data_IF_409290243312
#
_entry.id   IF_409290243312
#
_cell.length_a   1.000
_cell.length_b   1.000
_cell.length_c   1.000
_cell.angle_alpha   90.00
_cell.angle_beta   90.00
_cell.angle_gamma   90.00
#
_symmetry.space_group_name_H-M   'P 1'
#
loop_
_entity.id
_entity.type
_entity.pdbx_description
1 polymer ?
#
# COMPACT_ATOMS: atom_id res chain seq x y z
N UNK A 1 1.77 33.44 4.79
CA UNK A 1 2.62 32.19 5.34
C UNK A 1 1.41 30.95 4.85
N UNK A 2 2.70 30.18 3.95
CA UNK A 2 1.61 28.79 3.08
C UNK A 2 2.01 27.65 4.31
N UNK A 3 1.48 27.59 4.96
CA UNK A 3 1.37 26.20 5.88
C UNK A 3 1.93 25.14 4.79
N UNK A 4 3.05 24.41 5.34
CA UNK A 4 3.49 23.52 4.31
C UNK A 4 2.53 21.92 4.59
N UNK A 5 1.60 21.92 3.76
CA UNK A 5 0.74 20.91 4.22
C UNK A 5 1.59 19.66 3.66
N UNK A 6 1.87 18.96 5.02
CA UNK A 6 2.73 17.63 4.35
C UNK A 6 1.76 16.35 4.77
N UNK A 7 0.97 16.49 4.68
CA UNK A 7 0.09 15.19 4.89
C UNK A 7 -1.42 15.06 4.54
N UNK A 8 -1.70 13.80 4.02
CA UNK A 8 -3.30 13.81 3.50
C UNK A 8 -3.74 12.18 4.16
N UNK A 9 -5.05 11.91 4.66
CA UNK A 9 -5.42 10.95 4.43
C UNK A 9 -7.19 10.28 4.09
N UNK A 10 -6.70 9.16 3.61
CA UNK A 10 -7.94 8.46 3.44
C UNK A 10 -8.60 7.11 4.09
N UNK A 11 -10.11 7.44 4.72
CA UNK A 11 -10.20 6.76 5.67
C UNK A 11 -11.37 5.91 5.10
N UNK A 12 -11.63 4.79 5.44
CA UNK A 12 -12.80 3.98 5.08
C UNK A 12 -13.52 4.27 6.23
N UNK A 13 -14.64 4.38 6.39
CA UNK A 13 -15.49 5.01 7.54
C UNK A 13 -16.82 3.86 7.97
N UNK A 14 -17.06 3.72 8.81
CA UNK A 14 -18.18 3.18 9.24
C UNK A 14 -19.08 3.86 9.48
N UNK A 15 -19.83 4.69 8.95
CA UNK A 15 -20.87 5.92 9.03
C UNK A 15 -20.28 7.17 8.46
N UNK A 16 -21.39 7.90 8.03
CA UNK A 16 -21.39 8.96 7.52
C UNK A 16 -21.06 10.65 8.95
N UNK A 17 -20.98 10.18 10.01
CA UNK A 17 -20.82 10.61 10.98
C UNK A 17 -19.56 10.82 11.38
N UNK A 18 -19.10 12.44 11.81
CA UNK A 18 -17.57 12.55 12.06
C UNK A 18 -16.87 12.18 12.80
N UNK A 19 -17.75 11.82 13.78
CA UNK A 19 -17.65 10.52 15.12
C UNK A 19 -17.90 9.05 14.87
N UNK A 20 -18.35 8.56 13.85
CA UNK A 20 -18.38 7.42 13.38
C UNK A 20 -17.05 6.68 13.26
N UNK A 21 -16.68 5.14 13.56
CA UNK A 21 -15.09 4.28 13.57
C UNK A 21 -14.87 4.80 12.45
N UNK A 22 -13.67 4.68 12.15
CA UNK A 22 -13.04 4.70 10.93
C UNK A 22 -12.12 3.42 10.68
N UNK A 23 -12.94 2.33 10.21
CA UNK A 23 -12.20 0.87 9.61
C UNK A 23 -10.41 1.11 9.22
N UNK A 24 -10.35 1.68 8.00
CA UNK A 24 -8.97 2.24 7.72
C UNK A 24 -8.61 3.67 7.41
N UNK A 25 -7.77 3.92 8.13
CA UNK A 25 -6.95 5.06 8.18
C UNK A 25 -5.83 5.41 7.14
N UNK A 26 -5.46 5.46 6.02
CA UNK A 26 -4.29 5.35 5.28
C UNK A 26 -3.79 7.07 5.25
N UNK A 27 -2.92 7.19 5.76
CA UNK A 27 -2.39 8.59 6.35
C UNK A 27 -0.69 8.69 5.84
N UNK A 28 -0.91 9.22 4.51
CA UNK A 28 0.56 9.49 4.08
C UNK A 28 0.96 10.76 4.91
N UNK A 29 2.51 10.86 5.13
CA UNK A 29 3.36 12.09 5.95
C UNK A 29 4.45 12.14 4.83
N UNK A 30 4.07 13.14 3.95
CA UNK A 30 5.42 12.94 3.20
C UNK A 30 6.76 13.77 3.39
N UNK A 31 6.61 14.72 4.48
CA UNK A 31 8.08 14.89 4.88
C UNK A 31 9.11 13.55 5.62
N UNK A 32 8.22 12.52 6.02
CA UNK A 32 8.67 11.22 6.32
C UNK A 32 9.17 10.22 5.84
N UNK A 33 8.28 10.80 4.39
CA UNK A 33 8.59 9.52 3.71
C UNK A 33 7.78 8.05 4.04
N UNK A 34 7.03 7.84 4.66
CA UNK A 34 6.17 6.86 5.22
C UNK A 34 4.50 6.81 5.33
N UNK A 35 4.05 5.67 5.57
CA UNK A 35 2.45 5.97 5.46
C UNK A 35 1.99 5.61 6.85
N UNK A 36 1.47 6.15 7.96
CA UNK A 36 0.52 5.47 8.65
C UNK A 36 -0.82 4.67 8.71
N UNK A 37 -0.53 3.54 9.09
CA UNK A 37 -2.47 2.97 8.77
C UNK A 37 -2.45 2.80 10.04
N UNK A 38 -3.86 2.81 10.67
CA UNK A 38 -4.40 2.70 11.39
C UNK A 38 -6.65 2.42 11.86
N UNK A 39 -7.07 2.31 12.97
CA UNK A 39 -8.07 1.85 13.11
C UNK A 39 -8.61 3.16 14.29
N UNK A 40 -9.21 3.71 14.06
CA UNK A 40 -10.10 4.83 15.11
C UNK A 40 -11.23 4.20 15.64
N UNK A 41 -11.38 3.37 17.07
CA UNK A 41 -12.84 2.70 17.06
C UNK A 41 -13.29 3.19 18.53
N UNK A 42 -14.32 3.47 18.51
CA UNK A 42 -15.20 3.95 19.63
C UNK A 42 -14.47 5.38 19.87
N UNK A 43 -14.01 5.84 19.05
CA UNK A 43 -13.57 7.55 19.19
C UNK A 43 -12.10 7.41 19.56
N UNK A 44 -11.18 5.96 19.75
CA UNK A 44 -10.18 6.28 19.76
C UNK A 44 -9.08 5.40 19.01
N UNK A 45 -7.80 5.87 18.74
CA UNK A 45 -7.31 5.11 17.86
C UNK A 45 -6.35 3.71 18.23
N UNK A 46 -5.87 2.81 17.55
CA UNK A 46 -5.24 1.89 17.99
C UNK A 46 -4.08 1.65 17.89
N UNK A 47 -3.35 0.84 17.63
CA UNK A 47 -1.55 0.75 17.58
C UNK A 47 -1.21 1.61 15.77
N UNK A 48 -0.19 2.04 15.62
CA UNK A 48 -0.29 2.38 13.89
C UNK A 48 1.18 1.13 13.74
N UNK A 49 0.27 1.52 12.43
CA UNK A 49 1.39 0.51 11.52
C UNK A 49 2.18 1.23 10.36
N UNK A 50 3.39 1.63 10.57
CA UNK A 50 4.03 2.40 9.67
C UNK A 50 5.01 1.50 9.02
N UNK A 51 5.61 -0.10 9.15
CA UNK A 51 6.57 -0.49 8.59
C UNK A 51 5.93 -0.58 6.65
N UNK A 52 6.46 -0.20 5.91
CA UNK A 52 6.43 -0.44 4.48
C UNK A 52 7.55 -0.98 3.73
N UNK A 53 6.99 -2.15 2.85
CA UNK A 53 8.35 -2.98 2.54
C UNK A 53 9.27 -1.98 1.16
N UNK A 54 8.34 -0.79 0.58
CA UNK A 54 8.78 0.10 -0.50
C UNK A 54 9.07 1.38 -0.02
N UNK A 55 9.77 2.02 -0.17
CA UNK A 55 9.42 4.17 0.28
C UNK A 55 8.45 4.21 -0.27
N UNK A 56 7.51 5.39 0.17
CA UNK A 56 6.37 6.07 -0.04
C UNK A 56 6.74 7.17 -0.80
N UNK A 57 7.28 7.96 -1.60
CA UNK A 57 7.80 8.44 -3.03
C UNK A 57 6.56 9.42 -3.54
N UNK A 58 5.42 9.86 -2.76
CA UNK A 58 4.74 11.03 -2.82
C UNK A 58 5.22 12.12 -3.18
N UNK A 59 5.27 12.96 -4.71
CA UNK A 59 6.14 13.87 -5.27
C UNK A 59 5.27 15.45 -4.85
N UNK A 60 5.43 16.41 -4.51
CA UNK A 60 4.33 16.91 -4.39
C UNK A 60 3.90 18.08 -5.86
N UNK A 61 2.51 18.33 -6.01
CA UNK A 61 1.92 18.76 -7.39
C UNK A 61 2.04 17.33 -8.62
N UNK A 62 2.61 15.92 -8.59
CA UNK A 62 2.63 14.96 -9.26
C UNK A 62 1.11 14.37 -9.39
N UNK A 63 0.37 13.72 -9.86
CA UNK A 63 -0.38 12.83 -9.81
C UNK A 63 -0.12 11.44 -9.55
N UNK A 64 -0.65 10.83 -8.99
CA UNK A 64 -0.78 9.20 -8.73
C UNK A 64 -2.10 8.92 -8.39
N UNK A 65 -2.09 7.21 -8.84
CA UNK A 65 -3.28 6.66 -8.85
C UNK A 65 -3.07 5.83 -7.58
N UNK A 66 -4.28 6.06 -6.21
CA UNK A 66 -4.09 5.27 -5.12
C UNK A 66 -5.30 3.80 -4.57
N UNK A 67 -5.10 2.97 -5.22
CA UNK A 67 -6.04 2.13 -4.87
C UNK A 67 -5.92 1.22 -3.59
N UNK A 68 -7.17 0.97 -3.29
CA UNK A 68 -7.25 0.33 -1.96
C UNK A 68 -8.24 -1.10 -2.05
N UNK A 69 -7.27 -2.43 -2.09
CA UNK A 69 -8.30 -3.45 -2.91
C UNK A 69 -8.37 -4.27 -1.68
N UNK A 70 -9.86 -4.78 -1.83
CA UNK A 70 -10.15 -6.06 -0.50
C UNK A 70 -9.70 -6.82 -1.01
N UNK A 71 -8.80 -7.81 0.05
CA UNK A 71 -8.05 -8.88 0.01
C UNK A 71 -9.04 -9.70 0.75
N UNK A 72 -8.33 -10.95 1.19
CA UNK A 72 -8.65 -11.61 2.04
C UNK A 72 -8.06 -11.80 3.64
N UNK A 73 -8.96 -10.90 4.18
CA UNK A 73 -8.67 -10.55 5.61
C UNK A 73 -7.62 -9.35 6.16
N UNK A 74 -7.52 -8.18 4.59
CA UNK A 74 -6.70 -7.19 4.78
C UNK A 74 -6.86 -6.19 3.52
N UNK A 75 -6.75 -5.03 3.73
CA UNK A 75 -6.99 -4.08 2.94
C UNK A 75 -5.72 -4.33 2.17
N UNK A 76 -5.22 -4.12 0.60
CA UNK A 76 -4.02 -4.02 0.40
C UNK A 76 -4.11 -3.11 -0.82
N UNK A 77 -2.97 -2.25 -0.87
CA UNK A 77 -3.26 -0.70 -1.17
C UNK A 77 -1.63 -0.70 -2.20
N UNK A 78 -2.23 -0.13 -2.94
CA UNK A 78 -1.01 0.26 -4.01
C UNK A 78 -1.11 1.62 -4.68
N UNK A 79 0.15 2.22 -5.23
CA UNK A 79 0.39 3.79 -5.88
C UNK A 79 0.74 3.27 -7.58
N UNK A 80 0.34 3.76 -8.51
CA UNK A 80 0.35 3.94 -9.36
C UNK A 80 0.45 2.46 -10.22
N UNK A 81 -0.30 1.45 -9.50
CA UNK A 81 -0.60 -0.18 -10.16
C UNK A 81 0.87 -1.19 -9.09
N UNK A 82 1.59 -0.40 -8.27
CA UNK A 82 2.86 -0.65 -7.37
C UNK A 82 2.31 -1.19 -6.21
N UNK A 83 2.12 -2.69 -5.16
CA UNK A 83 1.98 -2.40 -4.03
C UNK A 83 2.90 -2.13 -2.96
N UNK A 84 2.19 -1.27 -2.05
CA UNK A 84 2.70 -0.58 -1.16
C UNK A 84 3.02 -0.77 -0.11
N UNK A 85 1.67 -1.32 0.49
CA UNK A 85 1.34 -1.84 1.74
C UNK A 85 0.10 -2.51 2.34
N UNK A 86 0.20 -3.36 3.16
CA UNK A 86 -1.27 -3.99 3.61
C UNK A 86 -1.74 -3.38 4.82
N UNK A 87 -3.54 -3.83 5.45
CA UNK A 87 -3.50 -3.14 6.56
C UNK A 87 -4.45 -4.05 6.73
N UNK A 88 -4.25 -5.03 8.16
CA UNK A 88 -5.32 -6.18 8.41
C UNK A 88 -6.70 -5.94 8.72
N UNK A 89 -7.98 -6.24 8.34
CA UNK A 89 -9.02 -5.85 8.87
C UNK A 89 -8.99 -5.72 10.66
N UNK A 90 -9.07 -5.10 11.47
CA UNK A 90 -9.64 -4.47 12.47
C UNK A 90 -11.33 -4.72 13.29
N UNK A 91 -12.00 -4.25 12.25
CA UNK A 91 -13.21 -4.45 11.91
C UNK A 91 -14.21 -5.40 11.00
N UNK A 92 -14.87 -5.87 10.93
CA UNK A 92 -16.04 -5.98 10.18
C UNK A 92 -16.13 -5.93 8.99
N UNK A 93 -15.74 -6.30 7.78
CA UNK A 93 -15.88 -5.09 6.68
C UNK A 93 -16.89 -4.59 6.25
N UNK A 94 -18.56 -5.55 6.67
CA UNK A 94 -19.97 -5.00 6.08
C UNK A 94 -20.09 -3.86 7.05
N UNK A 95 -19.41 -3.18 7.90
CA UNK A 95 -19.23 -2.02 8.57
C UNK A 95 -18.91 -0.59 7.71
N UNK A 96 -18.04 -1.09 7.14
CA UNK A 96 -17.86 -0.21 6.16
C UNK A 96 -18.79 0.57 5.19
N UNK A 97 -18.85 1.92 4.78
CA UNK A 97 -20.15 2.39 4.42
C UNK A 97 -19.86 3.60 3.66
N UNK A 98 -18.72 3.84 3.98
CA UNK A 98 -18.02 5.53 3.44
C UNK A 98 -16.25 5.50 3.23
N UNK A 99 -15.93 7.01 2.43
CA UNK A 99 -14.55 7.26 2.20
C UNK A 99 -14.79 8.36 2.22
N UNK A 100 -13.50 8.82 2.88
CA UNK A 100 -13.36 10.51 3.82
C UNK A 100 -11.62 10.70 2.92
N UNK A 101 -11.77 12.05 2.33
CA UNK A 101 -10.43 11.93 1.80
C UNK A 101 -10.32 13.73 2.90
N UNK A 102 -9.03 13.76 3.40
CA UNK A 102 -8.80 14.99 4.19
C UNK A 102 -7.43 15.33 3.80
N UNK A 103 -7.05 16.61 3.86
CA UNK A 103 -5.84 17.12 4.35
C UNK A 103 -5.34 17.60 2.77
N UNK A 104 -3.62 17.74 2.79
CA UNK A 104 -3.52 18.37 1.22
C UNK A 104 -3.43 17.27 0.08
N UNK A 105 -4.60 16.71 -0.47
CA UNK A 105 -4.48 16.14 -1.75
C UNK A 105 -5.80 16.31 -2.33
N UNK A 106 -5.77 17.32 -3.53
CA UNK A 106 -7.20 17.42 -4.53
C UNK A 106 -7.79 15.77 -5.16
N UNK A 107 -8.96 15.20 -5.14
CA UNK A 107 -9.50 14.44 -5.67
C UNK A 107 -10.30 14.41 -7.01
N UNK A 108 -9.32 14.32 -7.97
CA UNK A 108 -9.68 13.98 -9.76
C UNK A 108 -11.09 13.36 -9.86
N UNK A 109 -10.69 12.20 -9.31
CA UNK A 109 -11.79 11.07 -9.13
C UNK A 109 -12.16 10.13 -8.17
N UNK A 110 -12.94 9.15 -8.18
CA UNK A 110 -13.22 8.19 -7.61
C UNK A 110 -13.85 7.35 -8.07
N UNK A 111 -13.03 6.11 -8.60
CA UNK A 111 -13.98 4.81 -9.29
C UNK A 111 -13.71 3.70 -8.43
N UNK A 112 -14.95 2.60 -8.72
CA UNK A 112 -15.42 1.67 -7.79
C UNK A 112 -14.89 0.29 -8.98
N UNK A 113 -14.08 -0.69 -8.63
CA UNK A 113 -14.06 -1.75 -9.69
C UNK A 113 -14.28 -3.57 -9.24
N UNK A 114 -14.61 -4.06 -9.36
CA UNK A 114 -14.49 -5.64 -9.48
C UNK A 114 -13.24 -5.97 -9.84
N UNK A 115 -12.39 -6.74 -9.77
CA UNK A 115 -11.38 -7.10 -9.90
C UNK A 115 -10.52 -8.61 -9.45
N UNK A 116 -10.18 -9.21 -10.47
CA UNK A 116 -9.79 -10.76 -10.15
C UNK A 116 -9.01 -10.40 -9.68
N UNK A 117 -7.43 -9.66 -9.87
CA UNK A 117 -6.24 -9.84 -9.47
C UNK A 117 -5.54 -8.38 -9.73
N UNK A 118 -4.72 -8.25 -8.32
CA UNK A 118 -4.28 -7.30 -7.78
C UNK A 118 -2.68 -7.86 -7.87
N UNK A 119 -1.96 -6.25 -7.84
CA UNK A 119 -2.50 -5.06 -8.54
C UNK A 119 -2.96 -4.87 -9.13
N UNK A 120 -3.37 -3.63 -10.07
CA UNK A 120 -4.10 -3.63 -11.52
C UNK A 120 -3.02 -3.45 -12.04
N UNK A 121 -3.12 -3.86 -13.51
CA UNK A 121 -2.02 -3.37 -14.49
C UNK A 121 -0.32 -4.25 -14.37
N UNK A 122 -0.13 -5.31 -13.09
CA UNK A 122 0.68 -6.32 -13.46
C UNK A 122 1.05 -6.72 -15.35
N UNK A 123 2.07 -6.76 -15.49
CA UNK A 123 2.42 -6.95 -17.43
C UNK A 123 2.08 -8.97 -17.04
N UNK A 124 1.36 -9.39 -17.93
CA UNK A 124 1.10 -10.69 -17.60
C UNK A 124 2.67 -11.01 -17.63
N UNK A 125 3.39 -11.32 -16.00
CA UNK A 125 4.84 -12.27 -16.70
C UNK A 125 4.57 -13.66 -17.31
N UNK A 126 5.60 -13.45 -18.63
CA UNK A 126 5.50 -14.56 -19.30
C UNK A 126 7.11 -15.19 -18.14
N UNK A 127 5.88 -16.42 -18.43
CA UNK A 127 7.16 -17.11 -17.37
C UNK A 127 8.37 -17.94 -17.74
N UNK A 128 9.58 -16.94 -17.50
CA UNK A 128 10.97 -17.21 -17.75
C UNK A 128 11.31 -18.71 -16.98
N UNK A 129 11.69 -19.76 -17.73
CA UNK A 129 12.42 -20.79 -16.89
C UNK A 129 13.59 -20.41 -16.83
N UNK A 130 14.43 -20.35 -16.08
CA UNK A 130 15.71 -20.34 -15.50
C UNK A 130 16.27 -21.84 -15.52
N UNK A 131 17.11 -22.50 -16.19
CA UNK A 131 17.63 -23.73 -15.88
C UNK A 131 18.58 -23.35 -14.70
N UNK A 132 18.58 -23.81 -13.54
CA UNK A 132 19.79 -23.81 -12.63
C UNK A 132 20.93 -24.49 -13.59
N UNK A 133 21.80 -24.04 -13.53
CA UNK A 133 23.44 -24.72 -14.00
C UNK A 133 23.55 -25.27 -13.07
N UNK A 134 23.90 -27.26 -13.44
CA UNK A 134 25.06 -27.84 -12.78
C UNK A 134 26.11 -27.34 -12.48
N UNK A 135 26.62 -26.98 -11.68
CA UNK A 135 27.87 -26.73 -11.02
C UNK A 135 28.80 -27.36 -12.09
N UNK A 136 29.73 -27.12 -12.63
CA UNK A 136 30.80 -27.51 -13.17
C UNK A 136 31.66 -27.95 -12.44
N UNK A 137 32.01 -29.22 -11.89
CA UNK A 137 32.22 -29.81 -11.20
C UNK A 137 34.25 -29.62 -12.28
N UNK A 138 34.45 -28.71 -11.97
CA UNK A 138 35.84 -28.58 -12.68
C UNK A 138 36.82 -29.85 -12.08
N UNK A 139 36.76 -30.56 -12.68
CA UNK A 139 38.00 -32.02 -12.41
C UNK A 139 39.27 -31.65 -12.91
N UNK A 140 40.24 -31.61 -12.29
CA UNK A 140 41.73 -32.03 -12.81
C UNK A 140 42.23 -31.53 -13.48
N UNK A 141 43.63 -29.94 -12.87
CA UNK A 141 44.66 -29.76 -13.30
C UNK A 141 45.70 -30.28 -12.70
N UNK A 142 46.06 -31.44 -13.39
CA UNK A 142 47.34 -31.52 -12.25
C UNK A 142 48.49 -30.73 -13.10
N UNK A 143 49.35 -30.40 -12.00
CA UNK A 143 50.58 -29.47 -12.66
C UNK A 143 52.00 -29.62 -11.23
N UNK A 144 53.13 -30.14 -11.90
CA UNK A 144 53.97 -30.70 -11.12
C UNK A 144 54.82 -29.33 -10.86
N UNK A 145 55.85 -29.61 -9.53
CA UNK A 145 57.00 -28.96 -8.89
C UNK A 145 56.87 -29.09 -7.75
N UNK A 146 58.17 -29.44 -7.04
CA UNK A 146 59.83 -29.73 -7.85
C UNK A 146 59.96 -30.79 -6.53
#
# INVERSE_FOLDING_TARGET
>A
MSSKISRFAVNLTCGRSPTSDIAFHLNPRLQQHYVVRNSRLNGQWGEEETTSPIKFDFERNKKFNLSIFIGEGEFLVSLDGVHVCSYRFRVALGKVSGIDVQGGVDVHGVEYKQLEIYPEGIPQNKAVTVALGRRQDDGDATETAM
#
